data_IF_216319343954
#
_entry.id   IF_216319343954
#
_cell.length_a   1.000
_cell.length_b   1.000
_cell.length_c   1.000
_cell.angle_alpha   90.00
_cell.angle_beta   90.00
_cell.angle_gamma   90.00
#
_symmetry.space_group_name_H-M   'P 1'
#
loop_
_entity.id
_entity.type
_entity.pdbx_description
1 polymer ?
#
# COMPACT_ATOMS: atom_id res chain seq x y z
N UNK A 1 13.78 7.47 16.20
CA UNK A 1 13.08 6.17 16.46
C UNK A 1 11.64 6.07 17.07
N UNK A 2 10.86 5.06 16.31
CA UNK A 2 9.91 4.25 15.63
C UNK A 2 9.76 3.19 16.60
N UNK A 3 8.20 3.29 16.50
CA UNK A 3 7.76 1.80 17.78
C UNK A 3 7.11 0.72 17.14
N UNK A 4 6.46 1.23 15.59
CA UNK A 4 6.00 0.50 14.62
C UNK A 4 6.19 1.21 13.44
N UNK A 5 6.64 0.03 11.96
CA UNK A 5 6.99 0.73 10.49
C UNK A 5 6.05 -0.49 10.02
N UNK A 6 5.30 0.54 8.61
CA UNK A 6 4.65 -0.24 8.05
C UNK A 6 5.15 -0.16 6.52
N UNK A 7 5.54 -1.55 6.24
CA UNK A 7 5.86 -1.28 5.00
C UNK A 7 4.87 -1.85 3.88
N UNK A 8 4.36 -1.04 2.62
CA UNK A 8 3.32 -0.52 1.80
C UNK A 8 3.91 -0.44 0.33
N UNK A 9 5.35 -0.72 0.44
CA UNK A 9 5.80 -0.29 -0.88
C UNK A 9 5.62 -0.87 -2.05
N UNK A 10 6.25 -2.27 -2.24
CA UNK A 10 5.77 -3.29 -3.02
C UNK A 10 6.74 -3.22 -4.29
N UNK A 11 6.87 -4.65 -5.15
CA UNK A 11 7.66 -4.55 -5.97
C UNK A 11 9.67 -4.12 -6.22
N UNK A 12 10.27 -3.85 -6.82
CA UNK A 12 11.60 -3.38 -6.58
C UNK A 12 12.39 -2.53 -5.31
N UNK A 13 11.10 -1.54 -4.55
CA UNK A 13 11.34 -0.92 -3.62
C UNK A 13 11.55 -1.13 -2.71
N UNK A 14 10.58 -2.61 -2.32
CA UNK A 14 10.35 -3.10 -0.72
C UNK A 14 11.78 -3.32 -0.48
N UNK A 15 12.77 -3.61 -1.05
CA UNK A 15 14.31 -3.89 -0.28
C UNK A 15 14.67 -2.84 0.86
N UNK A 16 14.76 -1.65 -0.17
CA UNK A 16 15.07 -0.44 0.05
C UNK A 16 14.29 0.06 1.65
N UNK A 17 12.69 -0.11 1.30
CA UNK A 17 11.89 0.33 2.38
C UNK A 17 12.02 -0.07 3.70
N UNK A 18 12.05 -1.96 3.39
CA UNK A 18 12.04 -2.73 4.49
C UNK A 18 13.29 -2.28 4.96
N UNK A 19 14.58 -2.16 4.83
CA UNK A 19 15.88 -2.08 5.36
C UNK A 19 15.81 -0.62 6.26
N UNK A 20 15.23 0.45 4.97
CA UNK A 20 15.15 1.82 6.45
C UNK A 20 14.14 1.80 7.09
N UNK A 21 12.74 1.20 7.00
CA UNK A 21 12.16 0.61 8.39
C UNK A 21 13.05 -0.01 9.23
N UNK A 22 13.85 -0.87 9.07
CA UNK A 22 14.75 -1.71 10.06
C UNK A 22 15.79 -0.61 10.81
N UNK A 23 16.25 1.06 10.04
CA UNK A 23 16.94 1.43 10.42
C UNK A 23 16.68 2.12 11.42
N UNK A 24 15.31 2.87 11.46
CA UNK A 24 14.50 3.92 12.02
C UNK A 24 13.74 3.15 13.35
N UNK A 25 13.43 2.02 13.31
CA UNK A 25 12.87 1.23 14.85
C UNK A 25 13.41 1.40 15.73
N UNK A 26 13.11 1.72 16.91
CA UNK A 26 13.66 1.83 17.88
C UNK A 26 13.85 0.13 18.57
N UNK A 27 14.94 -0.23 19.09
CA UNK A 27 14.64 -2.01 20.04
C UNK A 27 13.78 -2.21 20.42
N UNK A 28 13.06 -3.27 20.55
CA UNK A 28 11.90 -3.97 20.20
C UNK A 28 10.88 -3.32 19.47
N UNK A 29 11.06 -3.06 18.64
CA UNK A 29 9.96 -1.95 17.39
C UNK A 29 9.57 -3.32 16.73
N UNK A 30 8.16 -2.97 16.00
CA UNK A 30 7.50 -3.61 15.30
C UNK A 30 7.74 -3.70 13.71
N UNK A 31 8.14 -3.90 12.79
CA UNK A 31 7.82 -4.43 11.31
C UNK A 31 6.50 -4.74 10.64
N UNK A 32 6.11 -4.14 10.15
CA UNK A 32 4.67 -4.96 9.32
C UNK A 32 4.93 -4.63 8.00
N UNK A 33 4.84 -5.88 7.23
CA UNK A 33 5.09 -6.10 6.01
C UNK A 33 3.61 -5.95 5.48
N UNK A 34 3.42 -5.28 4.16
CA UNK A 34 1.98 -5.34 3.24
C UNK A 34 2.05 -5.41 2.26
N UNK A 35 3.57 -5.06 1.96
CA UNK A 35 3.93 -4.83 0.44
C UNK A 35 4.09 -5.72 -0.42
N UNK A 36 4.02 -6.34 -1.72
CA UNK A 36 4.34 -7.60 -2.12
C UNK A 36 5.54 -7.29 -3.46
N UNK A 37 6.36 -8.59 -3.02
CA UNK A 37 7.35 -8.58 -3.92
C UNK A 37 6.99 -9.73 -4.98
N UNK A 38 7.89 -9.64 -5.76
CA UNK A 38 8.20 -10.71 -6.98
C UNK A 38 8.81 -11.86 -6.83
N UNK A 39 9.68 -11.30 -5.69
CA UNK A 39 11.08 -11.95 -5.45
C UNK A 39 11.41 -11.77 -4.52
N UNK A 40 12.18 -12.53 -3.53
CA UNK A 40 13.19 -12.35 -2.64
C UNK A 40 13.68 -11.08 -2.31
N UNK A 41 13.55 -10.25 -1.38
CA UNK A 41 14.21 -9.40 -0.76
C UNK A 41 15.40 -9.66 -0.10
N UNK A 42 17.09 -9.16 0.02
CA UNK A 42 17.88 -9.27 1.21
C UNK A 42 17.49 -8.19 2.24
N UNK A 43 17.31 -8.52 3.43
CA UNK A 43 17.48 -7.74 4.74
C UNK A 43 18.44 -7.70 5.80
N UNK A 44 18.55 -6.61 6.29
CA UNK A 44 19.44 -6.58 7.27
C UNK A 44 19.18 -7.48 8.48
N UNK A 45 19.49 -8.42 8.49
CA UNK A 45 19.07 -9.67 9.51
C UNK A 45 19.94 -9.28 10.72
N UNK A 46 21.39 -8.74 11.11
CA UNK A 46 21.77 -8.24 11.86
C UNK A 46 20.79 -7.36 12.66
N UNK A 47 20.87 -6.07 12.14
CA UNK A 47 19.52 -4.98 12.54
C UNK A 47 18.52 -5.56 13.56
N UNK A 48 17.83 -6.72 12.76
CA UNK A 48 16.90 -7.35 13.19
C UNK A 48 17.10 -8.15 14.41
N UNK A 49 18.37 -8.83 14.38
CA UNK A 49 18.37 -9.42 15.46
C UNK A 49 18.71 -8.44 16.82
N UNK A 50 19.80 -7.42 16.19
CA UNK A 50 20.42 -7.16 17.72
C UNK A 50 19.70 -5.83 18.41
N UNK A 51 18.63 -4.89 17.42
CA UNK A 51 17.42 -4.39 18.20
C UNK A 51 16.21 -5.27 18.92
N UNK A 52 16.33 -6.66 18.45
CA UNK A 52 14.86 -7.60 18.25
C UNK A 52 13.96 -7.13 18.18
N UNK A 53 14.08 -6.44 16.55
CA UNK A 53 12.71 -6.86 16.21
C UNK A 53 11.57 -7.35 15.60
N UNK A 54 10.96 -7.26 16.09
CA UNK A 54 9.28 -8.10 15.51
C UNK A 54 9.36 -8.09 13.80
N UNK A 55 9.08 -9.04 13.37
CA UNK A 55 8.34 -8.62 11.86
C UNK A 55 7.17 -9.87 11.50
N UNK A 56 6.19 -8.94 10.91
CA UNK A 56 4.83 -9.40 10.89
C UNK A 56 4.34 -8.96 9.39
N UNK A 57 4.10 -10.25 8.48
CA UNK A 57 3.18 -9.91 7.81
C UNK A 57 1.52 -9.80 7.61
N UNK A 58 1.36 -8.98 6.86
CA UNK A 58 -0.04 -9.30 6.84
C UNK A 58 -0.45 -8.75 4.59
N UNK A 59 -1.54 -9.75 4.66
CA UNK A 59 -1.70 -9.80 3.30
C UNK A 59 -3.31 -10.58 3.44
N UNK A 60 -3.84 -9.54 2.35
CA UNK A 60 -5.24 -10.03 1.83
C UNK A 60 -6.22 -10.00 2.72
N UNK A 61 -7.58 -9.28 3.05
CA UNK A 61 -8.66 -9.32 3.53
C UNK A 61 -9.07 -10.87 3.86
N UNK A 62 -10.07 -11.16 4.89
CA UNK A 62 -10.62 -12.04 4.87
C UNK A 62 -12.34 -11.50 5.21
N UNK A 63 -13.26 -12.30 4.64
CA UNK A 63 -14.86 -12.06 4.81
C UNK A 63 -14.89 -10.90 6.55
N UNK A 64 -14.42 -11.34 7.32
CA UNK A 64 -14.61 -10.79 8.50
C UNK A 64 -14.21 -9.30 9.04
N UNK A 65 -13.17 -8.78 7.80
CA UNK A 65 -12.45 -7.71 8.06
C UNK A 65 -13.11 -6.59 7.07
N UNK A 66 -14.36 -6.96 6.31
CA UNK A 66 -15.13 -6.19 5.73
C UNK A 66 -15.89 -5.53 6.42
N UNK A 67 -16.66 -5.68 7.62
CA UNK A 67 -17.90 -5.17 9.07
C UNK A 67 -16.92 -3.79 9.52
N UNK A 68 -15.82 -4.00 9.82
CA UNK A 68 -14.96 -3.52 10.77
C UNK A 68 -14.93 -2.04 9.82
N UNK A 69 -13.95 -2.39 8.39
CA UNK A 69 -14.19 -1.44 7.17
C UNK A 69 -15.11 -0.31 6.81
N UNK A 70 -16.16 -1.09 7.03
CA UNK A 70 -17.41 -0.38 6.24
C UNK A 70 -17.80 0.33 7.92
N UNK A 71 -17.59 -0.29 8.89
CA UNK A 71 -18.19 0.76 10.42
C UNK A 71 -17.25 1.86 10.05
N UNK A 72 -15.86 1.77 9.91
CA UNK A 72 -15.13 3.05 9.99
C UNK A 72 -15.83 3.97 8.63
N UNK A 73 -16.12 3.20 7.77
CA UNK A 73 -16.05 4.54 6.47
C UNK A 73 -17.70 5.01 7.01
N UNK A 74 -17.90 5.05 8.00
CA UNK A 74 -19.32 5.32 8.45
C UNK A 74 -18.50 7.14 9.28
N UNK A 75 -17.78 7.19 9.48
CA UNK A 75 -17.43 8.28 10.27
C UNK A 75 -16.87 9.09 9.03
N UNK A 76 -17.25 10.57 9.42
CA UNK A 76 -17.10 11.79 8.06
C UNK A 76 -15.43 12.07 8.03
N UNK A 77 -14.77 11.39 9.28
CA UNK A 77 -13.29 12.40 8.62
C UNK A 77 -12.56 10.78 8.13
N UNK A 78 -12.93 10.01 8.56
CA UNK A 78 -12.48 8.47 7.12
C UNK A 78 -13.01 9.22 6.27
N UNK A 79 -14.18 9.21 5.42
CA UNK A 79 -14.90 9.21 4.54
C UNK A 79 -14.21 10.48 3.23
N UNK A 80 -13.45 11.86 4.59
CA UNK A 80 -13.02 12.82 3.70
C UNK A 80 -11.61 12.50 3.75
N UNK A 81 -10.92 11.51 4.50
CA UNK A 81 -9.19 11.16 4.42
C UNK A 81 -9.27 10.25 2.68
N UNK A 82 -10.17 9.85 3.25
CA UNK A 82 -10.14 8.16 2.10
C UNK A 82 -10.42 8.99 0.42
N UNK A 83 -11.39 9.94 0.46
CA UNK A 83 -11.52 10.82 -0.80
C UNK A 83 -10.87 11.56 -1.15
N UNK A 84 -9.63 11.86 -0.50
CA UNK A 84 -8.52 12.42 -1.23
C UNK A 84 -7.42 11.47 -1.99
N UNK A 85 -7.94 10.06 -2.10
CA UNK A 85 -7.65 8.85 -3.08
C UNK A 85 -8.13 9.00 -4.46
N UNK A 86 -9.08 9.45 -4.28
CA UNK A 86 -9.93 10.00 -5.22
C UNK A 86 -9.66 10.53 -6.55
N UNK A 87 -9.75 10.74 -7.72
CA UNK A 87 -9.60 11.68 -8.61
C UNK A 87 -10.23 12.56 -8.67
N UNK A 88 -10.44 13.63 -9.60
CA UNK A 88 -11.41 14.44 -9.41
C UNK A 88 -11.92 14.02 -10.86
N UNK A 89 -11.26 13.76 -11.77
CA UNK A 89 -12.21 13.12 -12.89
C UNK A 89 -11.71 11.69 -13.17
N UNK A 90 -12.84 10.96 -13.64
CA UNK A 90 -12.81 9.14 -14.19
C UNK A 90 -12.51 9.34 -15.50
N UNK A 91 -11.51 8.55 -15.81
CA UNK A 91 -11.43 7.92 -17.68
C UNK A 91 -12.05 7.37 -17.87
N UNK A 92 -13.02 7.55 -18.92
CA UNK A 92 -14.14 7.00 -19.79
C UNK A 92 -13.96 5.81 -20.65
N UNK A 93 -14.02 4.68 -20.61
CA UNK A 93 -13.51 3.36 -21.00
C UNK A 93 -15.34 3.76 -21.90
N UNK A 94 -15.12 3.42 -23.46
CA UNK A 94 -16.45 3.21 -24.18
C UNK A 94 -15.92 2.42 -25.16
N UNK A 95 -14.59 1.74 -25.37
CA UNK A 95 -14.21 0.93 -26.33
C UNK A 95 -13.07 0.26 -25.75
N UNK A 96 -12.37 -0.60 -26.29
CA UNK A 96 -11.04 -1.45 -25.83
C UNK A 96 -10.02 -1.05 -26.10
N UNK A 97 -9.76 0.08 -27.37
CA UNK A 97 -8.98 1.45 -27.26
C UNK A 97 -8.53 2.14 -26.18
N UNK A 98 -9.72 2.54 -25.68
CA UNK A 98 -9.86 3.23 -24.46
C UNK A 98 -9.49 2.87 -23.05
N UNK A 99 -9.68 1.76 -23.09
CA UNK A 99 -9.38 0.79 -22.11
C UNK A 99 -7.37 0.62 -21.93
N UNK A 100 -7.02 0.14 -23.08
CA UNK A 100 -5.63 -0.01 -23.83
C UNK A 100 -4.62 1.32 -22.96
N UNK A 101 -5.66 2.66 -23.48
CA UNK A 101 -5.11 3.84 -23.43
C UNK A 101 -4.95 4.24 -21.92
N UNK A 102 -5.76 3.59 -21.09
CA UNK A 102 -6.08 4.05 -19.55
C UNK A 102 -5.23 3.71 -19.06
N UNK A 103 -4.99 2.14 -19.31
CA UNK A 103 -3.62 1.07 -18.93
C UNK A 103 -2.56 1.76 -18.46
N UNK A 104 -2.40 2.36 -20.06
CA UNK A 104 -1.17 2.95 -20.27
C UNK A 104 -0.51 4.26 -19.37
N UNK A 105 -1.51 4.86 -19.18
CA UNK A 105 -1.83 6.25 -18.16
C UNK A 105 -1.97 5.35 -16.81
N UNK A 106 -2.62 4.77 -16.22
CA UNK A 106 -2.49 3.95 -14.76
C UNK A 106 -0.77 3.49 -14.52
N UNK A 107 -0.27 3.15 -15.68
CA UNK A 107 0.64 2.45 -15.61
C UNK A 107 2.13 3.87 -14.73
N UNK A 108 2.06 5.04 -15.91
CA UNK A 108 2.50 5.79 -15.82
C UNK A 108 2.43 7.04 -14.67
N UNK A 109 1.03 6.65 -13.79
CA UNK A 109 0.87 7.35 -13.09
C UNK A 109 1.83 7.22 -11.77
N UNK A 110 1.53 8.65 -11.12
CA UNK A 110 3.60 9.02 -10.47
C UNK A 110 2.33 9.27 -8.73
N UNK A 111 1.00 10.12 -9.10
CA UNK A 111 0.51 10.88 -8.02
C UNK A 111 0.07 9.59 -7.14
N UNK A 112 -0.18 10.18 -5.75
CA UNK A 112 -0.64 9.54 -4.74
C UNK A 112 -2.56 9.45 -4.68
N UNK A 113 -2.65 9.59 -5.73
CA UNK A 113 -4.74 9.52 -6.06
C UNK A 113 -4.55 8.13 -6.45
N UNK A 114 -5.68 7.54 -7.02
CA UNK A 114 -6.20 6.20 -7.65
C UNK A 114 -6.87 6.55 -8.88
N UNK A 115 -6.48 6.33 -10.23
CA UNK A 115 -6.76 6.17 -11.76
C UNK A 115 -8.34 5.28 -11.09
N UNK A 116 -9.54 6.25 -11.88
CA UNK A 116 -10.40 5.50 -11.46
C UNK A 116 -11.42 5.47 -13.11
N UNK A 117 -11.76 4.34 -13.62
CA UNK A 117 -12.14 3.63 -14.69
C UNK A 117 -13.76 4.21 -14.72
N UNK A 118 -14.77 4.42 -15.54
CA UNK A 118 -15.94 4.96 -16.13
C UNK A 118 -16.38 3.93 -17.15
N UNK A 119 -16.75 2.76 -17.20
CA UNK A 119 -16.94 2.10 -18.28
C UNK A 119 -18.48 2.10 -18.54
N UNK A 120 -18.80 2.34 -20.04
CA UNK A 120 -19.77 2.68 -20.94
C UNK A 120 -20.34 2.31 -21.79
N UNK A 121 -20.37 0.93 -22.21
CA UNK A 121 -20.33 0.15 -23.36
C UNK A 121 -22.30 0.13 -23.20
#
# INVERSE_FOLDING_TARGET
SFDIAVECTGGRFSESAINQAIDILRPGGQLILMGVTEDRVPINTRDVLEKGITMRGSSRSSRADFHPVLAAMKNQDCQRTLGRLLPEKRTVIASAGDFDSAMKEAEAHRSWTKVMLDFRW
#
